data_IF_409069076319
#
_entry.id   IF_409069076319
#
_cell.length_a   1.000
_cell.length_b   1.000
_cell.length_c   1.000
_cell.angle_alpha   90.00
_cell.angle_beta   90.00
_cell.angle_gamma   90.00
#
_symmetry.space_group_name_H-M   'P 1'
#
loop_
_entity.id
_entity.type
_entity.pdbx_description
1 polymer ?
#
# COMPACT_ATOMS: atom_id res chain seq x y z
N UNK A 1 -18.99 -4.92 -28.70
CA UNK A 1 -17.95 -5.64 -27.24
C UNK A 1 -18.70 -6.52 -26.52
N UNK A 2 -18.22 -7.52 -26.20
CA UNK A 2 -18.55 -8.69 -25.33
C UNK A 2 -18.67 -8.11 -23.83
N UNK A 3 -19.87 -8.45 -23.15
CA UNK A 3 -19.37 -7.83 -21.84
C UNK A 3 -19.04 -9.04 -20.54
N UNK A 4 -18.42 -9.12 -19.81
CA UNK A 4 -17.32 -10.22 -19.11
C UNK A 4 -18.06 -10.08 -17.88
N UNK A 5 -18.57 -10.48 -16.82
CA UNK A 5 -18.88 -10.53 -15.24
C UNK A 5 -17.03 -10.74 -14.93
N UNK A 6 -17.39 -10.05 -13.66
CA UNK A 6 -15.81 -10.09 -13.10
C UNK A 6 -15.89 -11.46 -12.04
N UNK A 7 -14.72 -11.87 -11.86
CA UNK A 7 -14.53 -13.24 -11.01
C UNK A 7 -13.07 -12.78 -9.91
N UNK A 8 -13.33 -12.93 -8.83
CA UNK A 8 -12.41 -12.89 -8.28
C UNK A 8 -10.69 -12.66 -8.69
N UNK A 9 -10.44 -13.58 -9.96
CA UNK A 9 -8.89 -13.69 -10.27
C UNK A 9 -8.90 -12.32 -11.58
N UNK A 10 -9.32 -11.90 -11.45
CA UNK A 10 -9.43 -10.73 -12.02
C UNK A 10 -8.73 -9.66 -11.11
N UNK A 11 -8.68 -9.86 -9.98
CA UNK A 11 -8.27 -8.50 -8.92
C UNK A 11 -6.65 -9.24 -8.30
N UNK A 12 -5.75 -7.86 -8.05
CA UNK A 12 -4.65 -8.28 -7.84
C UNK A 12 -4.51 -7.16 -6.67
N UNK A 13 -3.54 -7.36 -5.68
CA UNK A 13 -3.21 -6.60 -4.77
C UNK A 13 -4.55 -6.39 -3.56
N UNK A 14 -5.47 -6.92 -3.35
CA UNK A 14 -6.38 -7.42 -2.89
C UNK A 14 -6.61 -8.53 -1.81
N UNK A 15 -6.46 -8.68 -0.27
CA UNK A 15 -6.10 -9.45 0.54
C UNK A 15 -7.90 -10.55 0.57
N UNK A 16 -8.83 -10.03 0.56
CA UNK A 16 -10.12 -10.96 0.19
C UNK A 16 -10.82 -9.96 -0.94
N UNK A 17 -11.95 -10.53 -1.38
CA UNK A 17 -13.02 -9.80 -2.29
C UNK A 17 -14.64 -10.28 -1.36
N UNK A 18 -15.31 -9.79 -1.33
CA UNK A 18 -17.05 -9.48 -0.50
C UNK A 18 -17.48 -9.68 -1.87
N UNK A 19 -18.46 -10.43 -2.13
CA UNK A 19 -19.32 -11.06 -3.06
C UNK A 19 -20.71 -10.10 -3.09
N UNK A 20 -20.78 -9.26 -4.02
CA UNK A 20 -22.20 -8.70 -3.64
C UNK A 20 -23.35 -9.20 -4.84
N UNK A 21 -24.20 -8.27 -5.05
CA UNK A 21 -25.44 -8.89 -5.54
C UNK A 21 -25.11 -8.13 -7.24
N UNK A 22 -24.28 -9.18 -8.41
CA UNK A 22 -23.68 -8.97 -9.17
C UNK A 22 -22.73 -7.82 -9.02
N UNK A 23 -21.73 -7.87 -7.89
CA UNK A 23 -20.43 -6.62 -7.75
C UNK A 23 -19.64 -7.39 -6.99
N UNK A 24 -18.48 -7.44 -7.17
CA UNK A 24 -17.25 -7.74 -6.26
C UNK A 24 -16.74 -6.24 -5.42
N UNK A 25 -15.98 -7.10 -3.88
CA UNK A 25 -15.58 -5.50 -3.42
C UNK A 25 -14.84 -5.97 -2.80
N UNK A 26 -13.03 -5.83 -3.35
CA UNK A 26 -12.18 -5.72 -2.75
C UNK A 26 -11.80 -5.03 -1.20
N UNK A 27 -11.06 -5.86 -1.00
CA UNK A 27 -10.46 -5.54 0.82
C UNK A 27 -9.32 -5.79 0.59
N UNK A 28 -8.70 -5.11 1.96
CA UNK A 28 -7.18 -5.16 1.95
C UNK A 28 -7.20 -5.45 3.33
N UNK A 29 -8.25 -6.24 4.12
CA UNK A 29 -8.73 -7.35 5.02
C UNK A 29 -9.12 -8.52 4.71
N UNK A 30 -9.29 -9.10 5.54
CA UNK A 30 -10.49 -10.46 5.44
C UNK A 30 -11.54 -10.24 5.76
N UNK A 31 -12.86 -9.85 4.71
CA UNK A 31 -14.08 -9.40 5.04
C UNK A 31 -14.88 -10.20 5.82
N UNK A 32 -14.62 -11.17 6.30
CA UNK A 32 -15.49 -12.06 7.21
C UNK A 32 -14.74 -11.92 8.46
N UNK A 33 -13.78 -10.84 8.47
CA UNK A 33 -13.23 -10.94 9.94
C UNK A 33 -12.82 -9.40 10.12
N UNK A 34 -13.90 -8.55 9.84
CA UNK A 34 -13.28 -7.07 10.26
C UNK A 34 -14.13 -6.68 11.59
N UNK A 35 -14.60 -7.77 12.21
CA UNK A 35 -14.85 -7.54 13.42
C UNK A 35 -13.49 -7.02 14.60
N UNK A 36 -12.67 -8.09 14.08
CA UNK A 36 -11.62 -8.46 14.73
C UNK A 36 -10.76 -7.21 14.86
N UNK A 37 -10.97 -6.30 13.87
CA UNK A 37 -9.56 -5.15 13.45
C UNK A 37 -10.74 -3.35 14.11
N UNK A 38 -10.58 -3.66 15.37
CA UNK A 38 -11.09 -2.45 16.23
C UNK A 38 -10.60 -1.39 16.01
N UNK A 39 -11.03 -0.15 15.59
CA UNK A 39 -10.58 1.35 16.21
C UNK A 39 -11.70 2.29 16.22
N UNK A 40 -11.01 3.63 17.01
CA UNK A 40 -12.30 4.67 16.99
C UNK A 40 -12.86 4.70 15.85
N UNK A 41 -14.09 4.62 15.85
CA UNK A 41 -15.45 5.32 14.91
C UNK A 41 -15.10 4.53 13.79
N UNK A 42 -14.43 3.16 13.94
CA UNK A 42 -14.36 2.06 12.91
C UNK A 42 -13.67 2.56 11.63
N UNK A 43 -12.36 3.75 11.90
CA UNK A 43 -12.13 4.05 11.12
C UNK A 43 -10.85 2.97 10.20
N UNK A 44 -10.07 2.43 10.96
CA UNK A 44 -8.99 1.56 10.43
C UNK A 44 -10.29 0.34 9.34
N UNK A 45 -11.36 0.49 9.66
CA UNK A 45 -12.01 -0.72 8.75
C UNK A 45 -12.34 0.20 7.60
N UNK A 46 -12.60 1.63 7.19
CA UNK A 46 -13.05 2.24 6.22
C UNK A 46 -11.61 2.42 5.56
N UNK A 47 -10.61 2.76 6.04
CA UNK A 47 -9.12 2.04 5.22
C UNK A 47 -8.97 1.12 4.54
N UNK A 48 -9.30 0.28 5.49
CA UNK A 48 -8.97 -1.37 5.20
C UNK A 48 -10.26 -1.49 4.04
N UNK A 49 -11.16 -0.86 3.57
CA UNK A 49 -11.83 -1.02 1.94
C UNK A 49 -11.63 -0.13 1.29
N UNK A 50 -10.86 0.50 1.68
CA UNK A 50 -10.54 1.69 0.25
C UNK A 50 -9.68 0.56 -0.64
N UNK A 51 -9.51 0.59 -2.18
CA UNK A 51 -8.44 0.06 -2.73
C UNK A 51 -7.66 0.06 -3.37
N UNK A 52 -6.74 0.58 -2.44
CA UNK A 52 -5.03 1.44 -2.42
C UNK A 52 -4.02 0.48 -3.08
N UNK A 53 -4.03 0.10 -3.97
CA UNK A 53 -2.60 -0.70 -4.62
C UNK A 53 -3.35 -1.71 -5.31
N UNK A 54 -4.84 -1.67 -5.03
CA UNK A 54 -5.65 -2.97 -5.71
C UNK A 54 -5.71 -2.32 -7.63
N UNK A 55 -5.66 -3.77 -8.28
CA UNK A 55 -5.94 -3.48 -9.76
C UNK A 55 -6.83 -4.74 -10.47
N UNK A 56 -7.54 -4.29 -11.41
CA UNK A 56 -7.89 -5.47 -12.56
C UNK A 56 -7.17 -5.78 -13.11
N UNK A 57 -6.71 -6.87 -13.35
CA UNK A 57 -5.45 -7.12 -14.60
C UNK A 57 -6.06 -8.38 -15.17
N UNK A 58 -5.85 -8.15 -16.60
CA UNK A 58 -6.47 -9.11 -17.36
C UNK A 58 -5.81 -9.27 -19.01
N UNK A 59 -5.76 -10.00 -19.91
CA UNK A 59 -5.83 -9.50 -21.15
C UNK A 59 -6.77 -9.32 -22.40
N UNK A 60 -7.08 -9.24 -23.59
CA UNK A 60 -7.93 -8.54 -24.47
C UNK A 60 -7.32 -8.42 -25.63
N UNK A 61 -8.11 -9.11 -26.77
CA UNK A 61 -8.10 -8.44 -27.80
C UNK A 61 -8.56 -7.37 -28.40
N UNK A 62 -9.46 -7.10 -27.99
CA UNK A 62 -9.97 -5.36 -28.03
C UNK A 62 -8.84 -4.36 -27.40
N UNK A 63 -8.44 -3.45 -28.43
CA UNK A 63 -8.01 -1.82 -27.95
C UNK A 63 -8.47 -1.13 -27.47
N UNK A 64 -9.74 -1.40 -27.40
CA UNK A 64 -10.75 -0.35 -26.14
C UNK A 64 -11.42 -0.94 -25.12
N UNK A 65 -11.49 -1.22 -23.43
CA UNK A 65 -12.25 -1.70 -22.65
C UNK A 65 -13.16 -0.55 -22.10
N UNK A 66 -14.25 -0.95 -21.72
CA UNK A 66 -15.30 -0.41 -20.44
C UNK A 66 -15.02 -0.99 -19.32
N UNK A 67 -14.64 -0.82 -18.12
CA UNK A 67 -14.97 -1.31 -16.58
C UNK A 67 -16.40 -0.36 -16.44
N UNK A 68 -17.00 -0.99 -15.68
CA UNK A 68 -18.12 -0.69 -14.78
C UNK A 68 -18.07 -1.58 -13.48
N UNK A 69 -18.34 -0.46 -13.12
CA UNK A 69 -18.67 0.00 -11.01
C UNK A 69 -20.00 0.26 -10.28
N UNK A 70 -20.51 -0.06 -9.07
CA UNK A 70 -20.72 1.17 -8.64
C UNK A 70 -20.71 2.65 -8.36
N UNK A 71 -22.25 3.23 -8.33
CA UNK A 71 -21.54 4.75 -8.53
C UNK A 71 -20.89 5.10 -6.95
N UNK A 72 -20.18 6.26 -6.97
CA UNK A 72 -19.54 6.78 -5.52
C UNK A 72 -19.71 7.99 -5.53
N UNK A 73 -19.92 8.54 -3.85
CA UNK A 73 -20.36 10.15 -3.49
C UNK A 73 -19.39 10.70 -3.85
N UNK A 74 -18.03 10.35 -4.36
CA UNK A 74 -16.55 11.22 -4.62
C UNK A 74 -15.93 10.56 -5.86
N UNK A 75 -15.16 11.68 -6.77
CA UNK A 75 -14.59 11.34 -7.81
C UNK A 75 -13.27 10.41 -7.12
N UNK A 76 -13.39 9.82 -8.35
CA UNK A 76 -12.50 8.66 -8.72
C UNK A 76 -11.28 8.72 -9.51
N UNK A 77 -9.68 8.69 -9.10
CA UNK A 77 -8.74 8.52 -10.29
C UNK A 77 -8.72 6.65 -10.16
N UNK A 78 -8.62 6.52 -11.98
CA UNK A 78 -8.05 5.15 -12.29
C UNK A 78 -6.66 5.22 -13.43
N UNK A 79 -5.90 4.59 -13.09
CA UNK A 79 -4.95 4.36 -14.09
C UNK A 79 -4.66 2.69 -15.50
N UNK A 80 -4.47 3.12 -16.40
CA UNK A 80 -4.29 2.23 -17.39
C UNK A 80 -3.01 1.66 -17.18
N UNK A 81 -2.21 0.80 -16.54
CA UNK A 81 -0.78 0.42 -16.64
C UNK A 81 -0.69 -0.73 -17.75
N UNK A 82 0.45 -0.86 -18.49
CA UNK A 82 0.96 -1.73 -19.41
C UNK A 82 2.45 -1.74 -19.49
N UNK A 83 2.62 -2.76 -19.09
CA UNK A 83 4.15 -3.21 -19.31
C UNK A 83 5.01 -1.93 -18.14
N UNK A 84 4.26 -2.05 -16.82
CA UNK A 84 4.86 -0.89 -16.32
C UNK A 84 4.65 0.32 -16.31
N UNK A 85 3.98 1.08 -17.40
CA UNK A 85 4.00 2.17 -17.85
C UNK A 85 2.75 2.50 -17.35
N UNK A 86 2.37 3.87 -17.12
CA UNK A 86 1.33 4.79 -17.21
C UNK A 86 0.55 5.32 -18.41
N UNK A 87 -0.40 4.79 -19.01
CA UNK A 87 -1.09 4.62 -20.28
C UNK A 87 -2.15 5.97 -20.54
N UNK A 88 -2.20 6.01 -19.66
CA UNK A 88 -3.78 7.04 -19.56
C UNK A 88 -4.09 7.29 -17.95
N UNK A 89 -4.46 8.17 -17.60
CA UNK A 89 -5.22 8.44 -15.87
C UNK A 89 -6.45 9.30 -16.19
N UNK A 90 -7.36 8.63 -16.02
CA UNK A 90 -8.71 8.94 -15.90
C UNK A 90 -9.50 9.28 -14.93
N UNK A 91 -10.17 10.53 -14.67
CA UNK A 91 -11.24 11.03 -13.64
C UNK A 91 -12.68 10.25 -13.81
N UNK A 92 -13.49 9.63 -13.21
CA UNK A 92 -14.84 9.56 -12.83
C UNK A 92 -15.31 9.87 -11.71
N UNK A 93 -16.44 10.91 -12.50
CA UNK A 93 -16.88 11.77 -11.26
C UNK A 93 -17.95 11.00 -10.79
N UNK A 94 -17.70 11.51 -9.52
CA UNK A 94 -19.04 11.05 -8.48
C UNK A 94 -20.87 11.01 -9.48
N UNK A 95 -21.06 9.59 -8.64
CA UNK A 95 -22.61 9.31 -8.90
C UNK A 95 -21.70 8.43 -10.63
N UNK A 96 -20.92 8.68 -11.90
CA UNK A 96 -20.83 7.94 -12.92
C UNK A 96 -20.07 6.45 -12.34
N UNK A 97 -20.68 5.64 -13.51
CA UNK A 97 -20.67 4.20 -13.29
C UNK A 97 -19.74 3.26 -13.97
N UNK A 98 -19.11 4.05 -14.62
CA UNK A 98 -17.94 3.46 -15.84
C UNK A 98 -17.08 4.13 -16.49
N UNK A 99 -15.97 3.71 -16.62
CA UNK A 99 -14.30 4.40 -16.94
C UNK A 99 -14.33 3.40 -18.47
N UNK A 100 -13.88 3.97 -19.43
CA UNK A 100 -13.42 3.59 -20.59
C UNK A 100 -12.24 3.76 -21.35
N UNK A 101 -11.04 3.29 -21.64
CA UNK A 101 -9.39 3.61 -21.57
C UNK A 101 -9.65 2.87 -23.02
N UNK A 102 -8.74 3.28 -23.89
CA UNK A 102 -8.37 2.96 -25.81
C UNK A 102 -6.63 2.74 -25.68
N UNK A 103 -6.58 2.63 -26.59
CA UNK A 103 -5.11 2.74 -26.98
C UNK A 103 -4.41 0.64 -26.29
N UNK A 104 -4.99 -0.18 -25.93
CA UNK A 104 -4.86 -1.23 -25.70
C UNK A 104 -4.22 -2.00 -26.65
N UNK A 105 -3.09 -2.77 -26.37
CA UNK A 105 -2.52 -3.69 -27.35
C UNK A 105 -3.20 -4.44 -28.28
N UNK A 106 -4.39 -4.80 -27.93
CA UNK A 106 -5.23 -5.82 -28.43
C UNK A 106 -4.45 -7.42 -28.64
N UNK A 107 -4.07 -8.02 -27.84
CA UNK A 107 -3.55 -9.15 -27.63
C UNK A 107 -3.07 -9.45 -26.11
N UNK A 108 -2.67 -10.63 -26.12
CA UNK A 108 -2.27 -11.45 -24.84
C UNK A 108 -1.08 -10.59 -24.43
N UNK A 109 -1.19 -9.28 -24.05
CA UNK A 109 -0.41 -8.57 -23.11
C UNK A 109 -0.94 -8.32 -21.97
N UNK A 110 -0.54 -8.87 -20.92
CA UNK A 110 -1.79 -8.10 -19.55
C UNK A 110 -1.18 -6.53 -19.04
N UNK A 111 -3.10 -6.28 -18.86
CA UNK A 111 -3.22 -5.01 -18.59
C UNK A 111 -3.54 -4.99 -17.32
N UNK A 112 -3.05 -3.47 -16.78
CA UNK A 112 -3.39 -3.54 -15.15
C UNK A 112 -4.09 -2.36 -15.05
N UNK A 113 -5.87 -2.10 -14.84
CA UNK A 113 -6.41 -0.96 -14.48
C UNK A 113 -6.31 -0.83 -12.79
N UNK A 114 -5.62 0.12 -12.60
CA UNK A 114 -5.32 0.62 -11.20
C UNK A 114 -6.62 1.13 -10.26
N UNK A 115 -6.94 0.72 -9.13
CA UNK A 115 -8.42 1.18 -8.55
C UNK A 115 -7.95 2.56 -8.16
N UNK A 116 -9.19 3.43 -7.54
CA UNK A 116 -8.85 4.38 -6.57
C UNK A 116 -8.25 4.04 -5.52
N UNK A 117 -7.49 4.97 -5.19
CA UNK A 117 -7.18 5.34 -3.22
C UNK A 117 -8.02 5.88 -2.61
N UNK A 118 -9.12 6.05 -2.78
CA UNK A 118 -10.52 6.79 -1.71
C UNK A 118 -11.69 5.99 -2.24
N UNK A 119 -12.23 5.61 -0.95
CA UNK A 119 -14.04 5.17 -0.84
C UNK A 119 -13.10 3.53 -1.17
N UNK A 120 -14.65 2.73 -0.87
CA UNK A 120 -14.34 0.90 -1.83
C UNK A 120 -14.75 1.31 -2.86
N UNK A 121 -14.51 0.80 -3.60
CA UNK A 121 -14.77 0.40 -5.01
C UNK A 121 -15.71 -0.82 -5.08
N UNK A 122 -17.06 -1.29 -5.65
CA UNK A 122 -17.51 -2.52 -6.02
C UNK A 122 -17.45 -2.48 -7.90
N UNK A 123 -16.81 -3.39 -7.88
CA UNK A 123 -16.64 -3.87 -9.45
C UNK A 123 -18.05 -4.69 -10.13
N UNK A 124 -18.52 -4.51 -11.23
CA UNK A 124 -19.19 -5.23 -11.99
C UNK A 124 -18.70 -6.38 -13.28
N UNK A 125 -18.75 -5.25 -14.55
CA UNK A 125 -18.32 -6.05 -15.67
C UNK A 125 -17.14 -5.41 -16.27
N UNK A 126 -16.15 -6.00 -16.91
CA UNK A 126 -15.46 -5.47 -18.10
C UNK A 126 -15.83 -5.74 -19.58
N UNK A 127 -15.93 -4.67 -20.17
CA UNK A 127 -16.45 -4.98 -21.48
C UNK A 127 -15.74 -4.68 -22.63
N UNK A 128 -15.44 -6.16 -23.45
CA UNK A 128 -13.99 -6.07 -24.21
C UNK A 128 -13.83 -7.43 -25.17
N UNK A 129 -13.50 -7.71 -26.02
CA UNK A 129 -13.58 -9.01 -27.33
C UNK A 129 -12.12 -10.07 -26.17
N UNK A 130 -12.81 -10.94 -26.06
CA UNK A 130 -11.98 -11.83 -25.32
C UNK A 130 -11.19 -11.49 -24.33
N UNK A 131 -11.78 -10.78 -22.97
CA UNK A 131 -11.62 -10.64 -21.86
C UNK A 131 -10.94 -11.50 -21.13
N UNK A 132 -9.73 -11.38 -20.35
CA UNK A 132 -9.73 -13.05 -19.54
C UNK A 132 -8.99 -12.36 -18.70
N UNK A 133 -8.84 -13.20 -17.32
CA UNK A 133 -7.89 -12.90 -15.92
C UNK A 133 -6.34 -13.00 -16.36
N UNK A 134 -5.80 -11.90 -16.00
CA UNK A 134 -4.17 -12.62 -16.00
C UNK A 134 -3.32 -13.00 -14.82
N UNK A 135 -3.00 -14.07 -14.80
CA UNK A 135 -1.99 -14.50 -13.80
C UNK A 135 -0.42 -13.37 -13.48
N UNK A 136 -0.47 -13.11 -12.12
CA UNK A 136 0.96 -12.21 -11.68
C UNK A 136 2.01 -12.67 -11.12
N UNK A 137 2.27 -13.10 -12.08
CA UNK A 137 3.38 -14.20 -11.08
C UNK A 137 4.62 -13.53 -10.57
N UNK A 138 4.99 -11.74 -10.61
CA UNK A 138 5.72 -11.35 -9.85
C UNK A 138 5.86 -11.40 -8.50
N UNK A 139 7.26 -11.14 -7.98
CA UNK A 139 7.44 -11.40 -6.48
C UNK A 139 6.13 -10.53 -5.77
N UNK A 140 5.40 -11.23 -4.62
CA UNK A 140 4.42 -10.77 -3.77
C UNK A 140 5.41 -9.47 -2.50
N UNK A 141 5.02 -8.28 -3.26
CA UNK A 141 5.90 -7.34 -2.11
C UNK A 141 4.55 -6.88 -1.42
N UNK A 142 4.66 -6.87 0.13
CA UNK A 142 3.61 -6.06 0.90
C UNK A 142 4.27 -5.12 1.61
N UNK A 143 3.96 -3.80 1.77
CA UNK A 143 3.92 -2.94 2.68
C UNK A 143 3.31 -2.72 3.55
N UNK A 144 3.24 -1.87 4.39
CA UNK A 144 2.26 -1.80 5.46
C UNK A 144 2.95 -0.53 5.85
N UNK A 145 1.92 0.98 6.56
CA UNK A 145 2.14 2.21 6.74
C UNK A 145 1.33 2.84 6.73
N UNK A 146 1.31 3.94 6.92
CA UNK A 146 0.17 5.15 7.66
C UNK A 146 -0.13 5.74 6.49
N UNK A 147 -0.82 7.29 6.47
CA UNK A 147 -1.68 7.97 5.58
C UNK A 147 -0.12 8.31 4.39
N UNK A 148 0.67 8.46 4.71
CA UNK A 148 1.64 8.22 4.08
C UNK A 148 2.57 7.30 2.87
N UNK A 149 1.54 6.21 3.73
CA UNK A 149 1.51 4.80 2.29
C UNK A 149 0.61 4.63 1.58
N UNK A 150 -0.72 5.27 2.57
CA UNK A 150 -1.86 5.10 1.26
C UNK A 150 -1.74 6.50 0.32
N UNK A 151 -1.24 7.38 0.46
CA UNK A 151 -0.97 8.39 -0.65
C UNK A 151 -1.87 9.23 -0.81
N UNK A 152 -2.98 9.54 -0.40
CA UNK A 152 -4.25 10.47 -0.95
C UNK A 152 -3.92 11.54 -1.31
N UNK A 153 -2.76 12.43 -1.64
CA UNK A 153 -2.26 12.97 -2.57
C UNK A 153 -1.16 12.84 -3.52
N UNK A 154 -1.22 11.71 -3.59
CA UNK A 154 -0.68 10.92 -4.92
C UNK A 154 -1.53 11.40 -6.05
N UNK A 155 -0.84 12.12 -7.27
CA UNK A 155 -1.28 12.29 -8.72
C UNK A 155 -2.47 11.45 -9.28
N UNK A 156 -2.11 10.08 -8.57
CA UNK A 156 -2.88 8.83 -9.30
C UNK A 156 -2.52 7.71 -8.82
N UNK A 157 -3.59 7.01 -8.26
CA UNK A 157 -3.55 5.34 -8.24
C UNK A 157 -2.06 4.66 -8.03
N UNK A 158 -1.66 4.61 -9.21
CA UNK A 158 -0.18 4.23 -10.24
C UNK A 158 1.09 5.24 -9.51
N UNK A 159 1.15 6.26 -9.20
CA UNK A 159 2.24 7.50 -8.76
C UNK A 159 2.20 7.51 -7.50
N UNK A 160 1.49 6.54 -6.56
CA UNK A 160 1.45 6.67 -5.09
C UNK A 160 2.96 6.05 -5.07
N UNK A 161 3.79 5.82 -4.02
CA UNK A 161 4.93 5.94 -4.00
C UNK A 161 4.95 3.90 -3.88
N UNK A 162 4.28 3.57 -3.14
CA UNK A 162 4.37 1.76 -3.45
C UNK A 162 3.77 1.72 -4.80
N UNK A 163 3.03 2.16 -5.62
CA UNK A 163 2.61 1.92 -7.21
C UNK A 163 3.66 1.97 -8.01
N UNK A 164 4.74 3.06 -7.39
CA UNK A 164 5.62 3.69 -8.49
C UNK A 164 7.19 2.85 -8.55
N UNK A 165 7.12 1.96 -6.70
CA UNK A 165 8.26 0.84 -6.88
C UNK A 165 8.09 -0.57 -7.36
N UNK A 166 6.62 -0.79 -7.31
CA UNK A 166 6.17 -2.02 -7.41
C UNK A 166 6.07 -1.95 -9.14
N UNK A 167 5.80 -0.61 -10.10
CA UNK A 167 6.32 -0.49 -11.31
C UNK A 167 7.71 -0.79 -11.57
N UNK A 168 8.59 -0.06 -10.98
CA UNK A 168 10.25 0.25 -11.13
C UNK A 168 10.86 -0.99 -10.70
N UNK A 169 10.40 -1.93 -9.71
CA UNK A 169 10.67 -2.97 -9.68
C UNK A 169 10.10 -4.31 -9.88
N UNK A 170 9.00 -4.41 -10.58
CA UNK A 170 8.89 -5.05 -11.46
C UNK A 170 8.07 -6.30 -10.01
N UNK A 171 7.14 -5.76 -9.13
CA UNK A 171 6.47 -6.41 -8.22
C UNK A 171 4.78 -6.59 -7.70
N UNK A 172 4.57 -7.57 -7.33
CA UNK A 172 3.32 -8.07 -7.54
C UNK A 172 2.66 -6.98 -6.07
N UNK A 173 2.23 -5.36 -6.32
CA UNK A 173 1.91 -5.24 -4.59
C UNK A 173 0.66 -5.73 -3.66
N UNK A 174 0.95 -5.54 -2.53
CA UNK A 174 -0.43 -5.14 -1.53
C UNK A 174 0.24 -4.70 -0.54
N UNK A 175 -0.18 -3.20 -0.48
CA UNK A 175 -0.54 -2.13 -0.05
C UNK A 175 -1.25 -2.13 0.91
N UNK A 176 -0.82 -2.12 2.62
CA UNK A 176 -1.79 -1.81 3.67
C UNK A 176 -1.44 -0.65 4.31
N UNK A 177 -1.19 0.56 3.74
CA UNK A 177 -1.24 1.58 4.13
C UNK A 177 -2.38 2.05 4.43
N UNK A 178 -2.28 2.40 5.84
CA UNK A 178 -3.88 2.69 6.51
C UNK A 178 -3.65 3.78 7.24
N UNK A 179 -4.40 5.01 6.27
CA UNK A 179 -4.27 6.80 6.88
C UNK A 179 -5.08 6.48 8.34
N UNK A 180 -3.62 7.40 9.10
CA UNK A 180 -4.14 7.73 10.37
C UNK A 180 -4.22 5.94 11.67
N UNK A 181 -3.85 4.91 11.07
CA UNK A 181 -4.24 3.68 11.47
C UNK A 181 -3.34 3.19 11.85
N UNK A 182 -2.14 3.31 11.58
CA UNK A 182 -0.57 2.27 11.38
C UNK A 182 -0.25 2.48 12.92
N UNK A 183 -0.95 1.46 13.67
CA UNK A 183 -0.66 1.59 14.88
C UNK A 183 0.32 0.05 15.70
N UNK A 184 0.86 -0.94 14.78
CA UNK A 184 1.49 -1.97 15.20
C UNK A 184 0.42 -2.88 16.27
N UNK A 185 -1.20 -3.04 15.80
CA UNK A 185 -1.98 -3.76 15.87
C UNK A 185 -1.52 -4.87 15.63
N UNK A 186 -2.17 -6.08 16.81
CA UNK A 186 -1.39 -7.44 16.70
C UNK A 186 -2.41 -8.14 15.77
N UNK A 187 -3.50 -7.57 15.08
CA UNK A 187 -4.20 -8.21 14.50
C UNK A 187 -3.64 -7.98 12.77
N UNK A 188 -3.36 -6.71 12.93
CA UNK A 188 -2.36 -6.48 10.95
C UNK A 188 -1.32 -7.84 10.85
N UNK A 189 -0.62 -7.18 12.50
CA UNK A 189 0.62 -9.00 12.31
C UNK A 189 0.67 -10.24 11.85
N UNK A 190 -0.74 -10.33 12.68
CA UNK A 190 -1.42 -11.57 12.33
C UNK A 190 -1.78 -11.58 10.55
N UNK A 191 -2.69 -10.60 10.20
CA UNK A 191 -3.42 -10.69 9.09
C UNK A 191 -2.18 -11.14 8.31
N UNK A 192 -0.82 -9.92 8.05
CA UNK A 192 0.07 -10.16 7.35
C UNK A 192 1.19 -11.94 7.88
N UNK A 193 1.17 -12.60 8.81
CA UNK A 193 1.45 -13.60 9.04
C UNK A 193 0.65 -14.70 8.45
N UNK A 194 -0.91 -14.37 7.92
CA UNK A 194 -1.77 -15.44 7.67
C UNK A 194 -1.51 -14.87 5.81
N UNK A 195 -0.57 -14.33 5.38
CA UNK A 195 -0.41 -14.32 3.57
C UNK A 195 0.75 -14.64 3.50
N UNK A 196 0.23 -15.11 1.81
CA UNK A 196 1.38 -15.48 1.26
C UNK A 196 2.52 -14.57 0.58
N UNK A 197 3.41 -13.73 1.24
CA UNK A 197 4.19 -12.58 0.58
C UNK A 197 5.86 -13.31 0.57
N UNK A 198 6.26 -12.58 -0.54
CA UNK A 198 8.07 -12.56 -0.40
C UNK A 198 8.87 -11.43 0.04
N UNK A 199 8.22 -10.83 0.03
CA UNK A 199 9.00 -9.52 0.53
C UNK A 199 8.00 -8.72 1.58
N UNK A 200 8.83 -7.78 2.47
CA UNK A 200 7.88 -7.31 3.42
C UNK A 200 8.63 -5.78 3.92
N UNK A 201 8.04 -4.56 3.56
CA UNK A 201 8.53 -3.40 4.35
C UNK A 201 7.28 -2.90 5.25
N UNK A 202 7.58 -2.09 6.46
CA UNK A 202 6.74 -1.66 7.51
C UNK A 202 7.26 -0.19 7.16
N UNK A 203 6.41 0.65 7.30
CA UNK A 203 7.23 2.08 7.33
C UNK A 203 6.39 2.85 8.72
N UNK A 204 6.83 2.59 9.58
CA UNK A 204 6.41 2.66 10.89
C UNK A 204 6.51 3.91 11.79
N UNK A 205 5.67 4.53 12.73
CA UNK A 205 5.94 5.53 13.50
C UNK A 205 4.62 6.94 13.84
N UNK A 206 4.86 7.52 13.01
CA UNK A 206 4.13 9.12 12.12
C UNK A 206 3.01 8.84 12.89
N UNK A 207 1.68 7.93 13.05
CA UNK A 207 0.51 7.74 13.90
C UNK A 207 0.76 7.54 15.34
N UNK A 208 1.72 6.58 15.66
CA UNK A 208 1.75 6.42 16.80
C UNK A 208 2.44 7.44 17.76
N UNK A 209 2.83 8.71 16.79
CA UNK A 209 3.78 10.04 17.59
C UNK A 209 1.86 11.09 17.32
N UNK A 210 1.51 11.20 16.70
CA UNK A 210 0.56 11.98 16.39
C UNK A 210 -0.74 11.68 17.20
N UNK A 211 -0.85 10.28 17.49
CA UNK A 211 -1.84 9.74 18.40
C UNK A 211 -1.67 9.86 19.96
N UNK A 212 -0.42 9.12 20.26
CA UNK A 212 0.34 9.16 21.51
C UNK A 212 -0.65 7.86 22.14
N UNK A 213 -0.41 6.89 21.04
CA UNK A 213 -1.06 5.39 21.11
C UNK A 213 0.32 4.62 21.64
N UNK A 214 1.37 4.89 21.26
CA UNK A 214 2.80 4.35 22.01
C UNK A 214 3.77 5.28 22.74
N UNK A 215 4.21 4.87 23.79
CA UNK A 215 5.19 5.75 24.73
C UNK A 215 6.49 4.93 24.51
N UNK A 216 7.64 5.91 24.60
CA UNK A 216 8.89 4.86 24.75
C UNK A 216 8.81 4.23 25.09
N UNK A 217 8.33 3.56 26.52
CA UNK A 217 8.41 2.35 27.08
C UNK A 217 7.44 1.56 26.26
N UNK A 218 6.81 1.08 25.84
CA UNK A 218 5.75 0.35 24.87
C UNK A 218 6.04 0.22 23.43
N UNK A 219 6.28 1.24 22.68
CA UNK A 219 6.67 1.38 21.42
C UNK A 219 8.18 0.12 20.61
N UNK A 220 9.08 0.09 21.03
CA UNK A 220 9.92 -0.91 21.14
C UNK A 220 9.68 -2.25 21.15
N UNK A 221 8.58 -2.26 22.08
CA UNK A 221 8.20 -4.15 22.63
C UNK A 221 7.45 -4.23 21.16
N UNK A 222 6.17 -3.47 20.97
CA UNK A 222 5.20 -3.85 20.12
C UNK A 222 6.11 -3.92 18.48
N UNK A 223 6.75 -3.25 18.03
CA UNK A 223 7.37 -3.49 16.87
C UNK A 223 8.70 -4.93 17.16
N UNK A 224 8.98 -5.16 18.42
CA UNK A 224 9.47 -6.59 18.22
C UNK A 224 8.55 -7.65 18.26
N UNK A 225 7.35 -7.42 18.94
CA UNK A 225 6.32 -8.62 18.74
C UNK A 225 5.48 -8.74 17.56
N UNK A 226 5.37 -7.00 16.81
CA UNK A 226 4.90 -7.51 15.44
C UNK A 226 5.39 -8.20 14.40
N UNK A 227 6.90 -8.28 14.42
CA UNK A 227 8.29 -8.67 13.50
C UNK A 227 7.72 -9.97 13.87
N UNK A 228 8.11 -10.53 15.43
CA UNK A 228 7.50 -12.00 16.10
C UNK A 228 7.01 -12.90 15.62
N UNK A 229 5.48 -12.03 15.67
CA UNK A 229 4.16 -12.62 15.26
C UNK A 229 4.25 -12.91 13.45
N UNK A 230 4.77 -12.59 12.89
CA UNK A 230 4.84 -12.38 11.14
C UNK A 230 5.75 -13.45 10.69
N UNK A 231 6.98 -13.17 12.03
CA UNK A 231 8.18 -15.23 11.52
C UNK A 231 7.30 -16.04 12.50
N UNK A 232 6.31 -16.47 12.57
CA UNK A 232 5.99 -17.47 13.27
C UNK A 232 5.55 -18.56 11.25
N UNK A 233 5.29 -17.67 10.81
CA UNK A 233 4.85 -18.22 9.48
C UNK A 233 5.76 -17.85 8.51
N UNK A 234 6.47 -16.85 8.42
CA UNK A 234 7.63 -16.28 7.24
C UNK A 234 9.06 -15.81 7.87
N UNK A 235 9.47 -17.16 8.47
CA UNK A 235 10.63 -17.45 9.24
C UNK A 235 11.91 -16.44 7.78
N UNK A 236 11.88 -16.53 6.95
CA UNK A 236 13.47 -16.26 6.23
C UNK A 236 12.47 -14.94 4.87
N UNK A 237 11.87 -14.41 5.31
CA UNK A 237 11.24 -13.52 4.08
C UNK A 237 12.21 -12.25 4.00
N UNK A 238 12.94 -11.56 3.55
CA UNK A 238 13.49 -10.06 3.92
C UNK A 238 11.88 -9.11 4.20
N UNK A 239 12.68 -9.01 5.33
CA UNK A 239 11.81 -7.28 6.23
C UNK A 239 12.66 -6.21 6.73
N UNK A 240 12.31 -5.02 5.67
CA UNK A 240 12.47 -3.48 5.77
C UNK A 240 11.74 -2.72 6.50
N UNK A 241 12.36 -2.40 8.04
CA UNK A 241 11.47 -1.52 8.77
C UNK A 241 12.17 -0.57 7.95
N UNK A 242 11.26 0.41 7.92
CA UNK A 242 11.60 2.22 6.92
C UNK A 242 11.25 2.83 8.03
N UNK A 243 11.57 3.89 8.90
CA UNK A 243 11.66 4.79 9.75
C UNK A 243 10.93 6.02 9.03
N UNK A 244 10.33 6.83 10.07
CA UNK A 244 9.81 8.06 9.51
C UNK A 244 10.64 8.86 8.70
N UNK A 245 9.88 9.46 7.74
CA UNK A 245 10.68 10.70 7.03
C UNK A 245 10.33 11.98 8.00
N UNK A 246 11.04 12.68 6.85
CA UNK A 246 10.85 14.42 7.75
C UNK A 246 9.77 14.91 8.15
N UNK A 247 9.23 15.48 8.88
CA UNK A 247 8.21 16.19 9.85
C UNK A 247 8.55 17.12 10.77
N UNK A 248 9.29 18.09 10.15
CA UNK A 248 9.46 19.58 10.69
C UNK A 248 9.00 19.94 11.95
N UNK A 249 7.89 19.57 12.48
CA UNK A 249 7.86 20.34 13.47
C UNK A 249 7.70 19.11 14.71
N UNK A 250 7.56 18.04 14.30
CA UNK A 250 7.83 16.96 14.96
C UNK A 250 9.15 16.44 15.46
N UNK A 251 9.84 16.61 14.49
CA UNK A 251 11.35 15.86 14.99
C UNK A 251 12.08 15.93 16.01
N UNK A 252 11.83 17.06 16.94
CA UNK A 252 12.38 17.38 18.20
C UNK A 252 10.91 17.97 19.15
N UNK A 253 10.10 17.92 19.09
CA UNK A 253 8.79 18.63 19.59
C UNK A 253 8.05 17.05 20.60
N UNK A 254 8.29 16.90 21.49
CA UNK A 254 7.72 16.09 22.65
C UNK A 254 6.05 15.56 21.98
N UNK A 255 5.51 14.77 22.25
CA UNK A 255 3.98 14.56 22.04
C UNK A 255 3.29 14.64 23.72
N UNK A 256 2.42 14.10 23.93
CA UNK A 256 1.52 13.46 25.20
C UNK A 256 2.01 12.08 26.05
N UNK A 257 3.21 11.97 25.60
CA UNK A 257 3.96 10.80 26.13
C UNK A 257 5.13 10.79 25.73
N UNK A 258 5.95 12.12 25.56
CA UNK A 258 7.63 12.75 25.45
C UNK A 258 8.22 12.27 24.82
N UNK A 259 7.11 11.46 23.76
CA UNK A 259 8.20 10.98 22.41
C UNK A 259 8.17 11.86 21.24
N UNK A 260 9.02 11.70 20.91
CA UNK A 260 10.12 12.79 19.49
C UNK A 260 9.94 11.88 18.39
N UNK A 261 9.92 12.42 16.66
CA UNK A 261 10.39 11.63 15.72
C UNK A 261 11.23 11.30 15.64
N UNK A 262 12.60 11.99 15.99
CA UNK A 262 14.15 11.36 15.69
C UNK A 262 14.27 10.24 17.14
N UNK A 263 13.58 10.22 18.06
CA UNK A 263 13.81 9.17 19.19
C UNK A 263 13.20 7.85 18.71
N UNK A 264 11.88 8.41 17.74
CA UNK A 264 11.58 6.78 16.74
C UNK A 264 12.26 6.49 16.14
N UNK A 265 12.81 6.69 15.27
CA UNK A 265 13.58 6.76 14.53
C UNK A 265 14.65 5.85 15.42
N UNK A 266 15.46 6.04 16.61
CA UNK A 266 16.40 5.35 16.93
C UNK A 266 16.00 4.32 18.33
N UNK A 267 14.68 4.34 18.37
CA UNK A 267 14.08 2.90 19.00
C UNK A 267 13.78 1.99 18.15
N UNK A 268 13.31 2.52 16.60
CA UNK A 268 13.64 1.41 15.58
C UNK A 268 14.89 0.66 15.25
N UNK A 269 16.01 1.59 15.36
CA UNK A 269 16.84 1.09 15.28
C UNK A 269 17.66 -0.05 16.54
N UNK A 270 17.48 0.57 17.76
CA UNK A 270 17.42 -0.83 18.56
C UNK A 270 16.66 -2.12 18.84
N UNK A 271 15.24 -1.67 17.96
CA UNK A 271 14.72 -2.93 17.67
C UNK A 271 14.79 -3.79 16.79
N UNK A 272 15.14 -3.89 15.58
CA UNK A 272 15.93 -4.41 14.54
C UNK A 272 17.21 -5.01 15.32
N UNK A 273 18.21 -4.16 15.62
CA UNK A 273 19.54 -4.94 16.65
C UNK A 273 19.10 -6.01 17.51
N UNK A 274 18.58 -5.64 17.99
CA UNK A 274 17.73 -6.38 19.34
C UNK A 274 17.20 -7.89 18.64
N UNK A 275 16.33 -7.42 17.52
CA UNK A 275 15.99 -8.68 17.00
C UNK A 275 17.04 -9.77 16.36
N UNK A 276 18.19 -9.04 15.38
CA UNK A 276 19.17 -9.40 14.69
C UNK A 276 20.08 -10.73 15.69
N UNK A 277 20.21 -9.51 17.60
CA UNK A 277 21.18 -10.11 18.20
C UNK A 277 20.82 -10.86 19.16
N UNK A 278 19.39 -10.96 19.08
CA UNK A 278 18.57 -12.83 20.19
C UNK A 278 17.90 -12.93 19.64
N UNK A 279 17.26 -12.57 18.58
CA UNK A 279 16.90 -14.05 17.98
C UNK A 279 17.50 -14.83 16.47
N UNK A 280 18.63 -14.06 16.36
CA UNK A 280 19.50 -14.24 14.89
C UNK A 280 18.87 -14.25 13.54
N UNK A 281 17.95 -13.17 13.42
CA UNK A 281 17.27 -12.85 12.55
C UNK A 281 17.92 -11.86 11.94
N UNK A 282 19.13 -12.29 10.58
CA UNK A 282 20.00 -12.00 9.43
C UNK A 282 19.21 -10.99 8.34
N UNK A 283 17.18 -11.58 8.26
CA UNK A 283 16.66 -11.30 7.29
C UNK A 283 15.65 -9.93 7.13
N UNK A 284 15.84 -9.28 8.45
CA UNK A 284 15.12 -7.72 9.19
C UNK A 284 16.49 -6.71 9.16
N UNK A 285 15.83 -5.88 8.30
CA UNK A 285 16.85 -4.61 8.00
C UNK A 285 16.41 -3.23 8.51
N UNK A 286 17.07 -2.59 8.98
CA UNK A 286 16.65 -0.73 9.04
C UNK A 286 17.13 -0.44 7.46
N UNK A 287 15.75 0.84 7.53
CA UNK A 287 16.23 2.00 6.34
C UNK A 287 15.80 3.09 7.40
N UNK A 288 16.74 4.35 6.93
CA UNK A 288 16.27 5.70 7.64
C UNK A 288 15.61 6.55 6.84
N UNK A 289 14.41 6.62 7.06
CA UNK A 289 13.34 7.27 6.49
C UNK A 289 13.57 9.04 5.83
N UNK A 290 14.51 9.34 6.32
CA UNK A 290 15.35 10.66 5.97
C UNK A 290 15.82 10.32 4.86
N UNK A 291 16.89 9.27 4.28
CA UNK A 291 17.50 8.51 3.10
C UNK A 291 16.09 9.14 2.04
N UNK A 292 15.07 8.45 1.98
CA UNK A 292 14.27 8.33 1.26
C UNK A 292 13.51 10.01 1.27
N UNK A 293 13.23 10.54 2.17
CA UNK A 293 12.23 11.97 1.72
C UNK A 293 12.85 13.21 3.76
N UNK A 294 13.84 13.50 2.56
CA UNK A 294 14.66 14.47 3.80
C UNK A 294 14.32 15.97 4.23
N UNK A 295 14.74 16.56 4.90
CA UNK A 295 15.02 18.01 4.65
C UNK A 295 15.06 18.83 3.64
N UNK A 296 16.15 18.44 2.72
CA UNK A 296 16.14 18.96 1.10
C UNK A 296 14.78 19.01 0.81
N UNK A 297 13.91 18.30 0.96
CA UNK A 297 12.85 18.20 -0.29
C UNK A 297 11.68 18.86 0.61
N UNK A 298 11.83 19.51 1.74
CA UNK A 298 10.76 20.06 2.67
C UNK A 298 9.90 21.28 2.17
N UNK A 299 10.60 22.14 1.63
CA UNK A 299 10.15 23.51 1.04
C UNK A 299 8.81 22.87 -0.43
N UNK A 300 9.53 22.58 -1.17
CA UNK A 300 9.27 21.83 -2.48
C UNK A 300 7.95 20.66 -2.54
N UNK A 301 8.26 19.87 -1.54
CA UNK A 301 7.66 18.82 -0.79
C UNK A 301 6.18 18.83 -0.74
N UNK A 302 6.53 19.42 0.57
CA UNK A 302 5.87 18.68 2.02
C UNK A 302 5.06 19.86 2.63
N UNK A 303 4.17 20.20 2.04
CA UNK A 303 2.73 21.52 2.37
C UNK A 303 2.57 21.49 3.58
N UNK A 304 2.11 20.39 4.14
CA UNK A 304 1.68 20.87 5.09
C UNK A 304 2.44 20.13 6.52
N UNK A 305 3.78 20.13 6.75
CA UNK A 305 5.17 19.73 7.16
C UNK A 305 4.87 18.01 7.78
N UNK A 306 4.16 17.22 6.84
CA UNK A 306 3.98 16.00 6.95
C UNK A 306 3.62 14.92 6.03
N UNK A 307 2.84 15.27 4.83
CA UNK A 307 2.49 14.68 3.58
C UNK A 307 3.14 14.98 2.54
N UNK A 308 3.60 14.26 1.80
CA UNK A 308 4.32 14.51 0.39
C UNK A 308 3.06 15.01 -0.56
N UNK A 309 3.49 16.06 -1.18
CA UNK A 309 2.67 15.98 -2.42
C UNK A 309 2.78 15.33 -3.53
N UNK A 310 2.38 15.59 -4.64
CA UNK A 310 2.25 14.00 -5.87
C UNK A 310 3.08 13.95 -6.11
N UNK A 311 4.28 14.93 -6.18
CA UNK A 311 5.73 14.90 -6.91
C UNK A 311 6.55 14.62 -5.71
N UNK A 312 6.29 14.60 -4.67
CA UNK A 312 6.94 14.22 -3.11
C UNK A 312 6.78 13.03 -3.26
N UNK A 313 5.88 12.47 -3.29
CA UNK A 313 5.24 10.59 -3.64
C UNK A 313 6.52 10.42 -4.50
N UNK A 314 6.40 10.41 -5.73
CA UNK A 314 6.84 9.61 -6.76
C UNK A 314 8.68 10.07 -7.01
N UNK A 315 9.22 11.08 -5.88
CA UNK A 315 10.55 11.08 -5.26
C UNK A 315 10.55 10.22 -4.08
N UNK A 316 9.76 9.86 -3.72
CA UNK A 316 9.58 9.10 -2.24
C UNK A 316 9.70 7.48 -3.11
N UNK A 317 8.89 7.45 -4.14
CA UNK A 317 9.17 5.79 -4.77
C UNK A 317 10.48 6.06 -5.52
N UNK A 318 11.02 6.52 -6.24
CA UNK A 318 12.10 6.71 -6.60
C UNK A 318 13.18 6.06 -5.81
N UNK A 319 13.15 6.44 -4.77
CA UNK A 319 14.78 6.52 -4.04
C UNK A 319 14.26 4.91 -3.13
N UNK A 320 13.20 4.91 -2.81
CA UNK A 320 12.10 3.55 -2.22
C UNK A 320 13.26 2.32 -3.14
N UNK A 321 12.61 2.57 -4.65
CA UNK A 321 13.33 1.69 -5.40
C UNK A 321 14.75 1.65 -5.88
N UNK A 322 15.79 2.94 -5.05
CA UNK A 322 17.17 2.90 -5.80
C UNK A 322 17.46 2.32 -4.73
N UNK A 323 17.16 2.56 -3.17
CA UNK A 323 18.17 2.46 -1.99
C UNK A 323 17.89 1.58 -1.09
N UNK A 324 16.46 0.89 -1.34
CA UNK A 324 15.83 -0.09 -0.48
C UNK A 324 15.56 -1.16 -1.39
N UNK A 325 14.58 -1.44 -1.98
CA UNK A 325 14.74 -2.65 -2.81
C UNK A 325 15.74 -3.85 -3.57
N UNK A 326 17.13 -2.58 -3.78
CA UNK A 326 18.02 -3.93 -4.00
C UNK A 326 18.49 -4.56 -2.92
N UNK A 327 18.63 -3.92 -2.00
CA UNK A 327 19.02 -4.90 -0.45
C UNK A 327 17.90 -6.08 -0.34
N UNK A 328 16.70 -5.51 -0.23
CA UNK A 328 15.58 -6.68 -0.16
C UNK A 328 15.20 -7.84 -1.00
N UNK A 329 15.65 -7.52 -2.50
CA UNK A 329 15.38 -8.19 -3.47
C UNK A 329 16.64 -9.19 -3.93
N UNK A 330 17.77 -9.04 -3.17
CA UNK A 330 18.95 -9.63 -3.20
C UNK A 330 18.87 -10.98 -2.41
N UNK A 331 17.72 -10.84 -1.29
CA UNK A 331 17.63 -11.93 -0.54
C UNK A 331 16.37 -12.96 -1.02
N UNK A 332 16.30 -12.85 -2.18
CA UNK A 332 14.76 -13.36 -2.74
C UNK A 332 15.60 -15.03 -3.47
#
# INVERSE_FOLDING_TARGET
MSLTQLTPDYIQGAISIEPGEGYLKPWRTNYLQTDLFPSVDDRLLERMASPVGVRVRFTTKSTTVTLSMLPSKRDRLYDLVINATIRETKQVPAGETSITFNDLPGDETPVDIWLAFVDSTSLTTLAGESVQPAADPRTKWLTYGSSITQCNESHSPARSWPGTVARACDLNLTCLGFAGQCHLDSMIARLIRDRDVDLLTMKLGINMLGAASLSPRTFKGAVIGFVQIIRETHPDIPIGIISPIISPPRETTPNAVRFTLSAMREELIDAVDRIKRVAGDDRIFYFNGLDIFGNDLVADYLPDDLHPNGDGYEIMGRNVAERIMPTLMAEL
#
